data_IF_501180384229
#
_entry.id   IF_501180384229
#
_cell.length_a   1.000
_cell.length_b   1.000
_cell.length_c   1.000
_cell.angle_alpha   90.00
_cell.angle_beta   90.00
_cell.angle_gamma   90.00
#
_symmetry.space_group_name_H-M   'P 1'
#
loop_
_entity.id
_entity.type
_entity.pdbx_description
1 polymer ?
#
# COMPACT_ATOMS: atom_id res chain seq x y z
N UNK A 1 14.98 -4.84 -22.06
CA UNK A 1 14.53 -3.76 -21.35
C UNK A 1 15.19 -2.70 -21.69
N UNK A 2 14.06 -1.66 -22.02
CA UNK A 2 14.64 -0.60 -22.54
C UNK A 2 14.68 0.50 -21.05
N UNK A 3 15.51 2.14 -21.41
CA UNK A 3 15.47 2.91 -19.98
C UNK A 3 14.30 2.96 -19.23
N UNK A 4 13.43 2.94 -20.42
CA UNK A 4 11.66 2.92 -19.76
C UNK A 4 10.95 1.88 -18.79
N UNK A 5 11.35 0.93 -18.85
CA UNK A 5 11.28 -0.15 -18.50
C UNK A 5 12.06 -0.50 -16.89
N UNK A 6 13.70 -0.12 -16.85
CA UNK A 6 14.07 0.01 -15.68
C UNK A 6 13.67 1.04 -14.50
N UNK A 7 13.50 1.87 -15.21
CA UNK A 7 12.58 3.04 -14.75
C UNK A 7 11.07 2.89 -13.67
N UNK A 8 10.21 1.80 -14.54
CA UNK A 8 8.88 1.96 -14.06
C UNK A 8 8.92 0.57 -13.25
N UNK A 9 9.82 -0.32 -13.28
CA UNK A 9 10.46 -1.31 -12.33
C UNK A 9 10.70 -0.92 -10.51
N UNK A 10 11.43 0.38 -11.16
CA UNK A 10 12.50 0.51 -9.94
C UNK A 10 11.18 1.96 -9.20
N UNK A 11 10.46 2.59 -9.71
CA UNK A 11 9.37 2.82 -9.59
C UNK A 11 8.03 2.44 -8.79
N UNK A 12 7.79 1.23 -9.31
CA UNK A 12 7.31 0.01 -8.51
C UNK A 12 7.83 -0.36 -7.32
N UNK A 13 9.06 -0.51 -7.09
CA UNK A 13 9.74 -1.10 -6.35
C UNK A 13 8.91 -0.29 -5.04
N UNK A 14 9.90 1.39 -5.16
CA UNK A 14 9.80 2.65 -4.61
C UNK A 14 8.19 2.62 -3.79
N UNK A 15 7.17 2.62 -4.60
CA UNK A 15 6.24 2.77 -4.55
C UNK A 15 5.65 1.67 -3.01
N UNK A 16 5.97 0.83 -3.55
CA UNK A 16 5.75 -0.22 -2.44
C UNK A 16 7.02 -0.16 -1.01
N UNK A 17 8.28 0.51 -1.32
CA UNK A 17 8.85 0.54 0.03
C UNK A 17 8.67 1.88 0.91
N UNK A 18 7.88 2.84 -0.29
CA UNK A 18 7.23 4.40 0.82
C UNK A 18 5.61 3.67 1.33
N UNK A 19 4.81 2.63 0.91
CA UNK A 19 3.93 2.05 1.65
C UNK A 19 4.77 1.73 3.12
N UNK A 20 5.15 0.21 2.64
CA UNK A 20 5.77 -0.24 4.13
C UNK A 20 6.40 1.11 4.89
N UNK A 21 7.52 1.59 4.54
CA UNK A 21 7.85 2.44 5.67
C UNK A 21 6.74 3.19 5.97
N UNK A 22 5.94 4.13 5.68
CA UNK A 22 4.98 4.82 6.40
C UNK A 22 3.78 4.02 6.79
N UNK A 23 3.73 2.87 6.88
CA UNK A 23 2.91 1.27 7.68
C UNK A 23 3.46 0.96 9.18
N UNK A 24 2.81 0.93 10.27
CA UNK A 24 3.28 0.14 10.96
C UNK A 24 3.07 1.33 12.40
N UNK A 25 3.17 0.73 13.32
CA UNK A 25 3.05 1.44 14.98
C UNK A 25 4.13 2.59 15.04
N UNK A 26 4.12 3.92 14.93
CA UNK A 26 3.14 4.19 15.93
C UNK A 26 1.78 4.58 14.72
N UNK A 27 2.15 4.88 13.47
CA UNK A 27 1.24 5.13 12.42
C UNK A 27 0.62 4.00 12.43
N UNK A 28 -1.03 4.29 11.68
CA UNK A 28 -1.95 3.67 11.52
C UNK A 28 -1.44 2.44 10.53
N UNK A 29 -1.87 0.91 10.27
CA UNK A 29 -1.44 -0.15 9.14
C UNK A 29 -2.00 0.49 8.14
N UNK A 30 -1.72 1.57 7.13
CA UNK A 30 -1.95 1.97 5.69
C UNK A 30 -1.18 3.44 5.62
N UNK A 31 -0.89 3.53 4.53
CA UNK A 31 0.15 4.83 4.26
C UNK A 31 -1.19 5.72 3.54
N UNK A 32 -0.84 6.69 3.75
CA UNK A 32 -1.78 7.82 2.61
C UNK A 32 -1.17 7.50 1.19
N UNK A 33 -2.12 7.23 0.34
CA UNK A 33 -1.48 7.97 -1.94
C UNK A 33 -0.66 9.22 -1.36
N UNK A 34 -1.51 10.33 -0.53
CA UNK A 34 -0.62 12.27 -0.45
C UNK A 34 0.73 11.72 -0.15
N UNK A 35 1.49 10.53 1.16
CA UNK A 35 2.58 10.05 1.48
C UNK A 35 3.33 10.02 0.31
N UNK A 36 2.76 8.79 -0.57
CA UNK A 36 3.78 8.27 -1.73
C UNK A 36 3.94 9.67 -2.53
N UNK A 37 2.93 9.96 -2.71
CA UNK A 37 3.20 11.36 -3.78
C UNK A 37 4.29 12.46 -3.21
N UNK A 38 3.95 12.86 -2.29
CA UNK A 38 4.51 13.73 -1.34
C UNK A 38 6.30 13.27 -1.30
N UNK A 39 6.69 11.77 -0.91
CA UNK A 39 8.10 11.64 -1.35
C UNK A 39 8.43 11.22 -2.43
N UNK A 40 7.72 10.81 -3.60
CA UNK A 40 8.30 10.11 -4.71
C UNK A 40 8.17 11.71 -6.11
N UNK A 41 7.26 11.97 -5.83
CA UNK A 41 7.17 13.04 -6.60
C UNK A 41 7.29 14.89 -6.28
N UNK A 42 7.60 14.89 -5.06
CA UNK A 42 8.73 16.04 -4.11
C UNK A 42 6.98 16.93 -4.22
N UNK A 43 7.52 17.73 -3.08
CA UNK A 43 7.06 19.17 -2.60
C UNK A 43 7.85 20.24 -2.72
N UNK A 44 7.84 21.13 -3.65
CA UNK A 44 6.34 21.19 -4.20
C UNK A 44 6.78 20.05 -5.33
N UNK A 45 5.18 19.84 -6.50
CA UNK A 45 4.84 18.84 -7.27
C UNK A 45 6.33 18.96 -8.38
N UNK A 46 6.33 17.99 -8.48
CA UNK A 46 7.85 17.87 -9.89
C UNK A 46 9.25 18.16 -9.12
N UNK A 47 9.87 18.14 -7.95
CA UNK A 47 11.27 17.44 -7.95
C UNK A 47 11.62 16.76 -7.54
N UNK A 48 10.86 15.59 -7.47
CA UNK A 48 11.22 14.10 -7.18
C UNK A 48 11.61 13.56 -8.39
N UNK A 49 11.75 12.27 -8.03
CA UNK A 49 12.09 11.68 -9.71
C UNK A 49 11.61 11.05 -9.70
N UNK A 50 10.13 11.09 -10.07
CA UNK A 50 8.79 10.28 -10.64
C UNK A 50 7.86 11.48 -10.90
N UNK A 51 7.09 11.42 -11.96
CA UNK A 51 6.08 11.94 -12.48
C UNK A 51 4.69 11.17 -11.60
N UNK A 52 3.97 11.94 -11.31
CA UNK A 52 2.68 12.08 -10.80
C UNK A 52 1.75 10.92 -11.36
N UNK A 53 1.71 10.78 -12.96
CA UNK A 53 1.13 10.01 -14.05
C UNK A 53 1.42 8.84 -13.56
N UNK A 54 3.07 8.52 -13.27
CA UNK A 54 3.97 7.31 -13.21
C UNK A 54 4.08 6.52 -12.12
N UNK A 55 3.63 7.35 -10.88
CA UNK A 55 3.28 6.74 -9.63
C UNK A 55 1.94 6.54 -9.58
N UNK A 56 0.98 7.15 -10.28
CA UNK A 56 -0.14 6.79 -10.14
C UNK A 56 -0.35 4.94 -10.99
N UNK A 57 0.11 5.06 -12.20
CA UNK A 57 0.46 4.01 -12.76
C UNK A 57 1.04 2.62 -11.74
N UNK A 58 2.22 2.74 -11.06
CA UNK A 58 2.52 1.87 -10.33
C UNK A 58 2.07 1.56 -8.94
N UNK A 59 1.89 2.71 -8.56
CA UNK A 59 0.37 2.25 -7.20
C UNK A 59 -0.66 1.28 -7.81
N UNK A 60 -1.46 1.63 -9.30
CA UNK A 60 -2.45 1.05 -9.82
C UNK A 60 -1.85 -0.69 -9.99
N UNK A 61 -0.48 -0.53 -10.54
CA UNK A 61 -0.17 -2.07 -11.11
C UNK A 61 0.02 -2.77 -9.48
N UNK A 62 0.50 -1.92 -8.75
CA UNK A 62 0.29 -2.84 -7.77
C UNK A 62 -0.76 -3.52 -6.85
N UNK A 63 -2.08 -2.59 -7.18
CA UNK A 63 -3.11 -3.12 -6.55
C UNK A 63 -3.48 -4.17 -7.81
N UNK A 64 -3.03 -4.03 -8.69
CA UNK A 64 -4.02 -5.17 -10.05
C UNK A 64 -3.27 -6.27 -9.76
N UNK A 65 -1.63 -6.53 -9.00
CA UNK A 65 -0.72 -7.80 -8.35
C UNK A 65 -1.03 -8.02 -7.23
N UNK A 66 -2.22 -7.53 -6.55
CA UNK A 66 -2.36 -7.64 -5.11
C UNK A 66 -1.49 -7.41 -4.35
N UNK A 67 -0.22 -6.57 -4.52
CA UNK A 67 0.45 -5.94 -3.55
C UNK A 67 0.39 -5.25 -2.53
N UNK A 68 -0.85 -4.56 -2.91
CA UNK A 68 -1.33 -3.66 -1.96
C UNK A 68 -2.86 -3.54 -2.13
N UNK A 69 -3.26 -3.68 -0.40
CA UNK A 69 -5.15 -3.39 -0.82
C UNK A 69 -5.26 -1.81 -0.45
N UNK A 70 -6.25 -2.04 -0.49
CA UNK A 70 -6.89 0.03 -0.76
C UNK A 70 -8.24 0.17 0.06
N UNK A 71 -8.12 0.79 1.60
CA UNK A 71 -9.00 1.12 2.47
C UNK A 71 -9.65 1.96 2.43
N UNK A 72 -10.27 2.33 3.05
CA UNK A 72 -11.04 3.73 3.96
C UNK A 72 -10.76 3.76 5.43
N UNK A 73 -10.19 4.59 6.06
CA UNK A 73 -10.26 4.98 7.55
C UNK A 73 -11.54 5.72 7.93
N UNK A 74 -12.01 6.03 9.34
CA UNK A 74 -12.38 6.60 9.71
C UNK A 74 -13.05 8.24 9.43
N UNK A 75 -11.88 8.24 8.96
CA UNK A 75 -12.19 10.00 8.51
C UNK A 75 -12.21 9.67 6.77
N UNK A 76 -12.03 8.90 6.78
CA UNK A 76 -12.59 8.95 4.96
C UNK A 76 -11.65 9.09 4.38
N UNK A 77 -10.41 8.70 4.53
CA UNK A 77 -9.02 9.33 3.83
C UNK A 77 -8.67 7.71 3.31
N UNK A 78 -8.42 7.29 2.30
CA UNK A 78 -7.91 6.30 1.35
C UNK A 78 -6.61 6.03 2.16
N UNK A 79 -6.13 4.84 1.93
CA UNK A 79 -5.03 4.11 2.55
C UNK A 79 -4.56 2.85 2.12
N UNK A 80 -2.85 2.61 1.81
CA UNK A 80 -2.52 1.84 1.07
C UNK A 80 -1.74 1.00 2.29
N UNK A 81 -2.08 -0.42 1.83
CA UNK A 81 -1.31 -1.19 2.99
C UNK A 81 -0.88 -2.84 2.36
N UNK A 82 0.39 -2.99 2.45
CA UNK A 82 0.59 -4.01 1.98
C UNK A 82 0.41 -5.45 2.17
N UNK A 83 0.41 -6.03 0.89
CA UNK A 83 -0.09 -7.57 1.38
C UNK A 83 0.65 -8.49 1.92
N UNK A 84 1.77 -7.92 2.52
CA UNK A 84 2.59 -8.85 3.81
C UNK A 84 1.35 -9.04 5.11
N UNK A 85 2.41 -10.42 5.53
CA UNK A 85 1.18 -11.46 6.10
C UNK A 85 1.55 -10.57 7.52
N UNK A 86 2.79 -9.62 8.29
CA UNK A 86 2.56 -9.18 9.21
C UNK A 86 2.05 -7.67 9.01
N UNK A 87 1.82 -7.28 8.19
CA UNK A 87 0.95 -5.58 7.93
C UNK A 87 -0.10 -5.89 7.89
N UNK A 88 -0.57 -6.92 7.07
CA UNK A 88 -2.22 -7.66 7.36
C UNK A 88 -2.94 -7.84 8.48
N UNK A 89 -2.09 -8.48 9.21
CA UNK A 89 -2.45 -9.01 10.68
C UNK A 89 -2.67 -7.79 11.94
N UNK A 90 -1.60 -6.75 11.64
CA UNK A 90 -1.83 -5.30 12.38
C UNK A 90 -2.81 -4.56 11.94
N UNK A 91 -3.11 -4.80 10.73
CA UNK A 91 -4.24 -3.74 9.96
C UNK A 91 -5.74 -5.06 10.35
N UNK A 92 -5.55 -6.02 10.25
CA UNK A 92 -6.96 -6.88 11.58
C UNK A 92 -6.48 -6.48 12.82
N UNK A 93 -5.47 -6.31 13.22
CA UNK A 93 -5.58 -6.09 14.95
C UNK A 93 -6.36 -4.77 15.61
N UNK A 94 -5.62 -3.87 14.31
CA UNK A 94 -6.35 -2.59 14.37
C UNK A 94 -7.71 -2.04 14.45
N UNK A 95 -8.36 -2.86 12.90
CA UNK A 95 -9.91 -3.02 13.27
C UNK A 95 -10.20 -3.55 14.05
N UNK A 96 -9.85 -4.37 14.78
CA UNK A 96 -10.48 -5.47 15.53
C UNK A 96 -10.69 -4.98 17.34
N UNK A 97 -9.70 -3.45 17.48
CA UNK A 97 -9.65 -2.96 18.15
C UNK A 97 -10.96 -1.57 18.39
N UNK A 98 -10.78 -1.35 17.22
CA UNK A 98 -12.68 -0.15 17.09
C UNK A 98 -13.40 -0.80 17.63
N UNK A 99 -14.58 0.26 17.86
CA UNK A 99 -15.76 0.17 18.58
C UNK A 99 -16.92 -0.60 17.38
N UNK A 100 -16.72 -0.09 16.15
CA UNK A 100 -17.24 -0.60 15.05
C UNK A 100 -16.37 -0.95 14.04
N UNK A 101 -15.81 -2.56 14.06
CA UNK A 101 -14.54 -3.18 13.16
C UNK A 101 -15.60 -3.09 11.79
N UNK A 102 -14.70 -2.83 10.95
CA UNK A 102 -14.71 -3.06 9.23
C UNK A 102 -14.56 -4.86 8.58
N UNK A 103 -16.10 -5.48 9.10
CA UNK A 103 -15.76 -7.01 8.50
C UNK A 103 -14.97 -7.47 7.41
N UNK A 104 -15.39 -6.52 6.30
CA UNK A 104 -15.22 -6.65 4.67
C UNK A 104 -14.10 -6.61 4.87
N UNK A 105 -13.49 -5.96 5.57
CA UNK A 105 -12.05 -5.02 5.46
C UNK A 105 -10.96 -6.38 6.32
N UNK A 106 -11.30 -6.99 7.35
CA UNK A 106 -10.98 -7.87 8.30
C UNK A 106 -11.51 -9.25 6.97
N UNK A 107 -11.95 -9.20 6.79
CA UNK A 107 -12.44 -10.65 6.05
C UNK A 107 -11.80 -10.62 4.23
N UNK A 108 -11.00 -9.35 3.75
CA UNK A 108 -10.39 -9.38 2.70
C UNK A 108 -8.76 -9.12 2.96
N UNK A 109 -8.76 -9.12 4.21
CA UNK A 109 -6.92 -8.85 4.81
C UNK A 109 -7.16 -10.42 5.11
N UNK A 110 -7.74 -11.29 5.83
CA UNK A 110 -7.32 -12.19 6.32
C UNK A 110 -7.33 -13.43 4.98
N UNK A 111 -8.34 -13.56 3.92
CA UNK A 111 -8.10 -13.74 2.37
C UNK A 111 -6.58 -13.78 1.95
N UNK A 112 -6.13 -12.42 1.94
CA UNK A 112 -4.42 -12.44 1.26
C UNK A 112 -3.44 -13.45 2.20
N UNK A 113 -3.85 -13.62 3.77
CA UNK A 113 -3.16 -14.51 4.49
C UNK A 113 -3.25 -15.93 3.78
N UNK A 114 -4.31 -16.36 3.72
CA UNK A 114 -4.73 -17.71 3.95
C UNK A 114 -4.33 -18.20 1.92
N UNK A 115 -4.40 -17.33 1.28
CA UNK A 115 -3.93 -17.65 -0.78
C UNK A 115 -2.16 -17.55 -0.56
N UNK A 116 -1.44 -16.39 0.57
CA UNK A 116 -0.16 -16.89 0.72
C UNK A 116 0.42 -17.65 1.52
N UNK A 117 0.03 -18.53 2.03
CA UNK A 117 -0.20 -19.82 2.94
C UNK A 117 -0.49 -21.29 2.16
N UNK A 118 -0.96 -21.05 1.19
CA UNK A 118 -1.20 -22.05 0.31
C UNK A 118 -0.53 -22.20 -0.89
N UNK A 119 -0.08 -21.45 -1.05
CA UNK A 119 1.21 -20.83 -2.26
C UNK A 119 2.58 -20.95 -1.91
N UNK A 120 2.66 -21.36 -0.69
CA UNK A 120 4.19 -21.94 -0.09
C UNK A 120 4.21 -23.34 0.33
N UNK A 121 3.44 -24.10 -0.33
CA UNK A 121 2.80 -25.57 0.44
C UNK A 121 3.64 -26.24 -1.26
#
# INVERSE_FOLDING_TARGET
MTEDDVDTEERYERVLSVVEHNTGDPQLPGCRPSTVYGVLVGAPIGYGDYSRDGVDASIQAALDADDLIVWRDRNSHTRLTRTLDDDLRELIGHENDQEHPTTELIEQAARHIDDKEATDE
#
